data_IF_483947833006
#
_entry.id   IF_483947833006
#
_cell.length_a   1.000
_cell.length_b   1.000
_cell.length_c   1.000
_cell.angle_alpha   90.00
_cell.angle_beta   90.00
_cell.angle_gamma   90.00
#
_symmetry.space_group_name_H-M   'P 1'
#
loop_
_entity.id
_entity.type
_entity.pdbx_description
1 polymer ?
#
# COMPACT_ATOMS: atom_id res chain seq x y z
N UNK A 1 -22.96 7.40 -23.02
CA UNK A 1 -22.16 6.58 -23.33
C UNK A 1 -20.76 6.95 -22.79
N UNK A 2 -20.38 7.88 -22.38
CA UNK A 2 -18.92 8.56 -22.18
C UNK A 2 -19.08 8.07 -20.57
N UNK A 3 -20.39 8.44 -19.80
CA UNK A 3 -20.13 8.16 -18.19
C UNK A 3 -19.97 6.79 -17.86
N UNK A 4 -20.99 6.13 -18.40
CA UNK A 4 -20.95 4.71 -18.44
C UNK A 4 -19.75 3.95 -18.44
N UNK A 5 -18.45 4.23 -19.61
CA UNK A 5 -17.30 3.75 -19.60
C UNK A 5 -16.23 4.48 -18.51
N UNK A 6 -16.20 5.72 -17.97
CA UNK A 6 -15.65 5.96 -17.19
C UNK A 6 -16.01 5.50 -15.71
N UNK A 7 -17.29 5.29 -15.64
CA UNK A 7 -17.17 4.05 -14.39
C UNK A 7 -16.71 2.71 -14.03
N UNK A 8 -16.92 2.70 -15.78
CA UNK A 8 -16.45 0.73 -15.77
C UNK A 8 -14.54 0.95 -15.98
N UNK A 9 -13.92 2.03 -15.89
CA UNK A 9 -12.59 2.35 -16.03
C UNK A 9 -12.33 2.49 -14.61
N UNK A 10 -13.04 3.38 -13.80
CA UNK A 10 -12.91 3.52 -12.29
C UNK A 10 -13.41 2.40 -11.40
N UNK A 11 -14.26 1.67 -11.92
CA UNK A 11 -14.44 0.25 -11.40
C UNK A 11 -13.33 -0.93 -11.36
N UNK A 12 -12.53 -0.87 -12.41
CA UNK A 12 -11.68 -1.32 -13.17
C UNK A 12 -10.52 -1.62 -12.42
N UNK A 13 -10.04 0.16 -11.96
CA UNK A 13 -9.27 0.29 -11.16
C UNK A 13 -9.14 -0.01 -9.44
N UNK A 14 -10.29 0.23 -9.19
CA UNK A 14 -10.75 0.09 -7.76
C UNK A 14 -10.40 -1.50 -7.43
N UNK A 15 -10.70 -2.22 -8.08
CA UNK A 15 -10.82 -3.64 -8.17
C UNK A 15 -9.37 -4.60 -8.40
N UNK A 16 -8.63 -3.38 -9.57
CA UNK A 16 -7.17 -4.15 -9.53
C UNK A 16 -6.49 -3.95 -8.41
N UNK A 17 -6.56 -2.44 -7.86
CA UNK A 17 -6.50 -1.97 -6.43
C UNK A 17 -6.47 -2.92 -5.23
N UNK A 18 -7.92 -3.51 -5.27
CA UNK A 18 -8.07 -4.58 -4.14
C UNK A 18 -7.56 -5.48 -4.58
N UNK A 19 -7.40 -6.41 -5.39
CA UNK A 19 -6.57 -7.77 -5.67
C UNK A 19 -5.21 -7.46 -5.67
N UNK A 20 -4.72 -6.43 -6.10
CA UNK A 20 -3.65 -6.29 -5.51
C UNK A 20 -2.79 -5.90 -3.90
N UNK A 21 -3.86 -5.44 -3.58
CA UNK A 21 -3.84 -5.31 -1.90
C UNK A 21 -4.03 -6.47 -1.40
N UNK A 22 -5.03 -7.69 -1.43
CA UNK A 22 -4.66 -9.03 -1.25
C UNK A 22 -3.68 -9.64 -1.44
N UNK A 23 -3.65 -9.75 -2.86
CA UNK A 23 -2.31 -10.51 -3.04
C UNK A 23 -1.13 -10.06 -2.37
N UNK A 24 -0.64 -8.88 -2.09
CA UNK A 24 0.59 -8.07 -1.59
C UNK A 24 0.73 -9.17 -0.06
N UNK A 25 -0.82 -8.96 0.56
CA UNK A 25 -1.14 -9.53 1.71
C UNK A 25 -0.85 -10.95 2.15
N UNK A 26 -1.04 -11.56 1.38
CA UNK A 26 -1.27 -13.25 1.13
C UNK A 26 0.48 -13.61 1.02
N UNK A 27 1.29 -12.51 0.31
CA UNK A 27 2.82 -12.95 -0.07
C UNK A 27 3.42 -12.10 0.69
N UNK A 28 2.44 -11.39 2.24
CA UNK A 28 3.54 -10.63 2.87
C UNK A 28 3.43 -12.10 4.21
N UNK A 29 2.08 -12.36 4.17
CA UNK A 29 1.62 -13.80 5.08
C UNK A 29 3.03 -15.21 4.66
N UNK A 30 3.25 -15.58 3.76
CA UNK A 30 3.65 -16.40 2.80
C UNK A 30 5.36 -15.96 3.45
N UNK A 31 5.46 -14.89 2.91
CA UNK A 31 7.28 -14.92 3.40
C UNK A 31 7.72 -14.86 4.74
N UNK A 32 6.91 -14.38 5.62
CA UNK A 32 6.80 -14.29 7.25
C UNK A 32 7.07 -15.86 7.65
N UNK A 33 5.90 -16.22 7.20
CA UNK A 33 5.90 -18.05 7.50
C UNK A 33 7.01 -18.71 7.26
N UNK A 34 7.76 -18.58 5.31
CA UNK A 34 8.74 -19.17 5.16
C UNK A 34 10.27 -18.68 5.63
N UNK A 35 10.81 -17.62 6.06
CA UNK A 35 12.03 -16.68 6.26
C UNK A 35 11.57 -15.35 7.04
N UNK A 36 11.38 -15.02 8.01
CA UNK A 36 11.24 -13.85 8.71
C UNK A 36 11.82 -12.54 8.21
N UNK A 37 13.64 -12.91 8.62
CA UNK A 37 13.92 -12.24 8.72
C UNK A 37 14.97 -11.93 6.57
N UNK A 38 14.46 -12.62 6.04
CA UNK A 38 14.22 -12.27 4.48
C UNK A 38 13.43 -11.44 4.38
N UNK A 39 12.01 -11.75 4.17
CA UNK A 39 10.34 -10.99 4.44
C UNK A 39 11.12 -9.58 4.79
N UNK A 40 11.59 -9.25 6.67
CA UNK A 40 11.76 -7.77 6.37
C UNK A 40 12.32 -6.74 5.24
N UNK A 41 13.76 -7.67 5.29
CA UNK A 41 14.67 -7.06 4.37
C UNK A 41 14.08 -6.90 3.17
N UNK A 42 12.95 -7.54 2.32
CA UNK A 42 12.38 -7.43 1.28
C UNK A 42 11.00 -6.50 1.32
N UNK A 43 10.67 -6.25 2.29
CA UNK A 43 9.30 -5.25 2.83
C UNK A 43 10.20 -3.75 3.15
N UNK A 44 11.26 -3.50 3.70
CA UNK A 44 12.20 -2.38 3.68
C UNK A 44 12.39 -1.99 2.16
N UNK A 45 12.47 -2.72 1.33
CA UNK A 45 12.90 -2.68 0.09
C UNK A 45 11.70 -1.92 -0.64
N UNK A 46 10.40 -2.61 -0.80
CA UNK A 46 9.39 -2.34 -0.59
C UNK A 46 9.32 -0.71 -0.29
N UNK A 47 9.06 -0.84 0.55
CA UNK A 47 8.85 0.53 1.47
C UNK A 47 9.37 1.67 0.88
N UNK A 48 10.87 1.41 0.83
CA UNK A 48 11.59 2.76 0.27
C UNK A 48 11.67 2.89 -0.96
N UNK A 49 11.43 1.75 -1.61
CA UNK A 49 11.20 1.70 -3.33
C UNK A 49 9.83 2.95 -3.36
N UNK A 50 8.87 2.72 -2.74
CA UNK A 50 6.96 3.24 -2.66
C UNK A 50 7.54 4.76 -2.07
N UNK A 51 8.04 5.01 -1.27
CA UNK A 51 8.49 6.30 -0.67
C UNK A 51 9.24 6.92 -1.59
N UNK A 52 10.15 6.38 -2.65
CA UNK A 52 11.02 7.20 -3.22
C UNK A 52 10.00 7.43 -4.61
N UNK A 53 9.15 6.54 -5.08
CA UNK A 53 8.51 6.93 -5.96
C UNK A 53 7.62 8.02 -5.92
N UNK A 54 6.80 7.91 -4.62
CA UNK A 54 5.67 9.25 -3.80
C UNK A 54 6.63 10.54 -4.09
N UNK A 55 7.93 10.37 -3.57
CA UNK A 55 8.80 11.67 -3.57
C UNK A 55 8.98 12.12 -5.51
N UNK A 56 9.17 11.12 -5.76
CA UNK A 56 9.23 11.61 -7.55
C UNK A 56 7.80 12.19 -8.02
N UNK A 57 7.00 11.79 -7.98
CA UNK A 57 5.28 12.23 -8.05
C UNK A 57 5.21 14.12 -7.74
N UNK A 58 5.40 13.96 -6.57
CA UNK A 58 5.96 14.95 -5.68
C UNK A 58 6.70 15.91 -6.41
N UNK A 59 8.00 16.01 -6.85
CA UNK A 59 9.15 16.67 -7.23
C UNK A 59 9.11 17.20 -8.54
N UNK A 60 8.21 16.09 -9.61
CA UNK A 60 8.14 16.72 -10.29
C UNK A 60 6.51 17.01 -11.32
N UNK A 61 6.01 17.17 -9.94
CA UNK A 61 4.36 17.47 -10.16
C UNK A 61 3.72 16.65 -11.18
N UNK A 62 3.82 15.52 -11.18
CA UNK A 62 3.15 14.65 -11.99
C UNK A 62 1.69 14.81 -12.10
N UNK A 63 1.09 14.79 -11.13
CA UNK A 63 -0.43 15.56 -10.88
C UNK A 63 -0.91 17.08 -10.81
N UNK A 64 0.26 17.87 -11.39
CA UNK A 64 0.37 19.47 -11.56
C UNK A 64 0.07 19.28 -9.64
N UNK A 65 -0.75 20.74 -9.54
CA UNK A 65 -1.12 21.50 -8.16
C UNK A 65 -1.79 20.06 -6.80
N UNK A 66 -1.99 18.89 -7.57
CA UNK A 66 -2.56 18.08 -6.64
C UNK A 66 -1.80 16.78 -6.30
N UNK A 67 -0.55 17.08 -6.98
CA UNK A 67 0.38 16.05 -6.33
C UNK A 67 0.96 15.95 -5.05
N UNK A 68 0.99 16.87 -4.52
CA UNK A 68 1.49 16.65 -2.60
C UNK A 68 0.32 15.80 -1.98
N UNK A 69 -0.60 16.46 -2.42
CA UNK A 69 -2.17 15.69 -2.02
C UNK A 69 -2.22 14.45 -2.27
N UNK A 70 -2.55 13.72 -3.16
CA UNK A 70 -2.59 12.63 -4.11
C UNK A 70 -1.18 11.49 -2.90
N UNK A 71 -0.02 12.34 -3.47
CA UNK A 71 0.70 11.63 -2.37
C UNK A 71 0.99 11.48 -1.03
N UNK A 72 0.21 12.42 -0.54
CA UNK A 72 0.00 11.49 1.20
C UNK A 72 -0.90 10.94 1.15
N UNK A 73 -2.17 11.19 -0.04
CA UNK A 73 -3.31 10.01 1.00
C UNK A 73 -2.83 8.96 0.59
N UNK A 74 -2.22 8.44 -0.95
CA UNK A 74 -1.87 7.32 -1.16
C UNK A 74 -0.76 6.26 -0.38
N UNK A 75 0.26 7.54 0.26
CA UNK A 75 1.44 7.30 1.20
C UNK A 75 0.55 6.47 2.31
N UNK A 76 -0.57 7.10 3.00
CA UNK A 76 -1.55 6.95 4.54
C UNK A 76 -1.87 5.91 3.59
N UNK A 77 -2.45 5.44 2.74
CA UNK A 77 -3.09 4.01 2.23
C UNK A 77 -2.16 3.22 2.46
N UNK A 78 -0.58 3.22 1.38
CA UNK A 78 0.13 2.66 1.72
C UNK A 78 0.73 1.92 3.36
N UNK A 79 0.57 2.65 4.00
CA UNK A 79 1.45 2.74 4.96
C UNK A 79 0.49 1.90 6.14
N UNK A 80 -0.93 2.04 6.04
CA UNK A 80 -1.95 1.06 6.57
C UNK A 80 -1.64 -0.38 5.80
N UNK A 81 -1.66 -0.78 4.72
CA UNK A 81 -1.44 -1.58 4.44
C UNK A 81 -0.01 -2.86 4.53
N UNK A 82 0.81 -1.67 4.49
CA UNK A 82 2.21 -2.11 4.83
C UNK A 82 2.31 -2.44 6.95
N UNK A 83 1.52 -1.52 7.77
CA UNK A 83 1.30 -2.09 8.98
C UNK A 83 0.55 -3.53 9.01
N UNK A 84 -0.41 -3.89 8.27
CA UNK A 84 -0.84 -4.82 8.31
C UNK A 84 -0.99 -6.24 7.80
N UNK A 85 0.02 -6.13 6.69
CA UNK A 85 0.38 -6.84 6.31
C UNK A 85 1.73 -7.88 7.10
N UNK A 86 2.75 -6.95 7.89
CA UNK A 86 4.25 -7.16 7.94
C UNK A 86 3.46 -7.79 9.39
N UNK A 87 2.29 -7.87 9.74
CA UNK A 87 2.40 -8.05 11.36
C UNK A 87 2.69 -6.64 12.36
N UNK A 88 2.90 -5.27 11.77
CA UNK A 88 3.07 -4.58 12.41
C UNK A 88 1.96 -3.74 13.02
N UNK A 89 0.93 -4.71 12.83
CA UNK A 89 -0.51 -3.70 14.22
C UNK A 89 -0.07 -3.52 15.29
N UNK A 90 -0.44 -2.22 15.74
CA UNK A 90 0.36 -1.59 16.69
C UNK A 90 -1.43 -1.73 17.68
N UNK A 91 -1.07 -2.99 18.34
CA UNK A 91 -2.11 -3.52 19.08
C UNK A 91 -1.68 -2.59 20.68
N UNK A 92 -2.18 -2.00 21.11
CA UNK A 92 -1.50 -1.25 22.05
C UNK A 92 -1.61 -2.91 23.15
N UNK A 93 -0.57 -2.71 24.10
CA UNK A 93 -0.41 -4.42 24.27
C UNK A 93 -1.42 -4.52 25.67
N UNK A 94 -2.75 -3.97 25.52
CA UNK A 94 -3.89 -4.03 26.78
C UNK A 94 -5.13 -4.75 26.44
N UNK A 95 -5.15 -5.65 25.68
CA UNK A 95 -5.78 -6.65 24.74
C UNK A 95 -5.48 -7.84 24.72
N UNK A 96 -4.37 -8.33 25.12
CA UNK A 96 -4.22 -9.95 25.15
C UNK A 96 -4.29 -10.47 26.25
N UNK A 97 -5.30 -10.26 27.26
CA UNK A 97 -5.75 -11.26 28.30
C UNK A 97 -7.09 -11.71 27.95
N UNK A 98 -8.20 -11.93 27.52
CA UNK A 98 -8.55 -13.41 28.48
C UNK A 98 -8.78 -14.71 27.57
#
# INVERSE_FOLDING_TARGET
>A
MGDEALTEERAAEHLAHHLLREAYRDLAAVLLSANAKAAESLFYAVEKRTADALRTIVADRAEGAASTRIARAVGAELNELFGCAHGRTGIPASQRVA
#
